data_IF_811562843327
#
_entry.id   IF_811562843327
#
_cell.length_a   1.000
_cell.length_b   1.000
_cell.length_c   1.000
_cell.angle_alpha   90.00
_cell.angle_beta   90.00
_cell.angle_gamma   90.00
#
_symmetry.space_group_name_H-M   'P 1'
#
loop_
_entity.id
_entity.type
_entity.pdbx_description
1 polymer ?
#
# COMPACT_ATOMS: atom_id res chain seq x y z
N UNK A 1 -31.17 -8.33 -17.94
CA UNK A 1 -32.19 -7.44 -17.09
C UNK A 1 -31.27 -6.48 -16.25
N UNK A 2 -31.58 -5.33 -16.45
CA UNK A 2 -31.22 -4.02 -16.01
C UNK A 2 -31.61 -4.07 -14.42
N UNK A 3 -30.73 -4.20 -13.54
CA UNK A 3 -31.77 -3.97 -12.15
C UNK A 3 -31.53 -2.73 -12.22
N UNK A 4 -32.67 -1.64 -12.30
CA UNK A 4 -32.80 -0.50 -12.09
C UNK A 4 -32.60 -0.26 -10.45
N UNK A 5 -31.55 -0.05 -9.76
CA UNK A 5 -31.08 0.34 -8.35
C UNK A 5 -31.75 1.01 -7.99
N UNK A 6 -32.75 1.19 -7.12
CA UNK A 6 -33.35 1.89 -6.48
C UNK A 6 -32.20 2.73 -5.81
N UNK A 7 -31.92 3.82 -6.28
CA UNK A 7 -30.83 4.91 -5.33
C UNK A 7 -32.09 5.68 -4.56
N UNK A 8 -32.03 4.68 -2.69
CA UNK A 8 -32.82 5.36 -1.63
C UNK A 8 -31.90 5.84 -0.90
N UNK A 9 -32.02 7.37 -0.80
CA UNK A 9 -31.41 7.77 0.08
C UNK A 9 -30.97 6.86 1.69
N UNK A 10 -29.58 6.82 1.27
CA UNK A 10 -29.81 6.21 3.26
C UNK A 10 -29.35 7.42 4.57
N UNK A 11 -29.74 7.08 5.63
CA UNK A 11 -29.84 8.24 6.94
C UNK A 11 -29.14 7.49 7.75
N UNK A 12 -28.12 8.08 8.00
CA UNK A 12 -27.48 7.72 9.56
C UNK A 12 -27.53 8.93 10.49
N UNK A 13 -26.28 8.25 11.89
CA UNK A 13 -25.46 9.61 12.22
C UNK A 13 -24.45 8.73 12.08
N UNK A 14 -23.45 10.33 11.71
CA UNK A 14 -21.79 10.36 11.43
C UNK A 14 -21.24 10.98 12.83
N UNK A 15 -20.31 10.12 13.65
CA UNK A 15 -19.77 11.59 14.45
C UNK A 15 -20.40 12.24 15.72
N UNK A 16 -21.78 11.51 15.43
CA UNK A 16 -22.97 12.11 16.41
C UNK A 16 -23.61 13.66 15.82
N UNK A 17 -23.71 13.38 14.03
CA UNK A 17 -24.07 14.49 13.60
C UNK A 17 -24.85 13.79 12.57
N UNK A 18 -26.13 14.53 12.08
CA UNK A 18 -26.91 13.70 10.56
C UNK A 18 -26.28 13.53 9.51
N UNK A 19 -26.26 12.35 9.29
CA UNK A 19 -25.76 12.23 7.41
C UNK A 19 -26.76 12.09 6.55
N UNK A 20 -26.38 12.00 5.51
CA UNK A 20 -27.46 11.24 4.29
C UNK A 20 -26.53 11.01 3.00
N UNK A 21 -26.87 10.24 2.57
CA UNK A 21 -26.08 9.56 1.24
C UNK A 21 -27.07 8.92 0.07
N UNK A 22 -26.58 9.18 -1.50
CA UNK A 22 -27.35 8.59 -2.17
C UNK A 22 -26.61 7.36 -2.80
N UNK A 23 -25.91 6.82 -2.31
CA UNK A 23 -25.28 5.91 -2.64
C UNK A 23 -25.91 4.44 -2.89
N UNK A 24 -25.29 3.16 -3.81
CA UNK A 24 -26.04 2.39 -4.37
C UNK A 24 -25.54 1.73 -2.76
N UNK A 25 -26.74 1.18 -2.11
CA UNK A 25 -26.27 0.13 -0.88
C UNK A 25 -25.90 -1.19 -0.94
N UNK A 26 -25.17 -1.61 -2.16
CA UNK A 26 -24.31 -2.13 -1.93
C UNK A 26 -22.86 -1.60 -2.04
N UNK A 27 -22.72 -0.44 -2.29
CA UNK A 27 -21.45 0.25 -1.98
C UNK A 27 -20.85 0.16 -0.49
N UNK A 28 -19.26 -0.29 -0.80
CA UNK A 28 -18.52 -0.50 0.62
C UNK A 28 -18.43 0.52 1.50
N UNK A 29 -19.01 0.23 2.57
CA UNK A 29 -18.67 1.57 3.61
C UNK A 29 -17.63 2.43 3.25
N UNK A 30 -16.13 1.82 2.95
CA UNK A 30 -14.80 2.20 3.05
C UNK A 30 -15.32 3.66 2.07
N UNK A 31 -15.50 3.25 1.12
CA UNK A 31 -15.59 3.92 -0.40
C UNK A 31 -16.81 5.14 0.03
N UNK A 32 -17.53 4.90 0.58
CA UNK A 32 -18.65 6.34 0.91
C UNK A 32 -17.94 7.17 1.87
N UNK A 33 -17.21 6.66 2.98
CA UNK A 33 -16.38 7.35 3.76
C UNK A 33 -15.61 7.91 3.16
N UNK A 34 -14.37 7.51 2.33
CA UNK A 34 -13.39 8.13 1.98
C UNK A 34 -13.58 8.90 0.57
N UNK A 35 -14.14 8.68 -0.68
CA UNK A 35 -14.89 9.07 -1.65
C UNK A 35 -15.64 10.39 -1.41
N UNK A 36 -17.16 9.72 -0.95
CA UNK A 36 -18.12 10.95 -0.98
C UNK A 36 -18.34 11.39 0.14
N UNK A 37 -17.51 11.39 1.18
CA UNK A 37 -17.82 12.29 2.17
C UNK A 37 -16.36 12.90 2.93
N UNK A 38 -15.34 12.63 2.23
CA UNK A 38 -14.08 12.93 2.19
C UNK A 38 -13.03 12.70 3.60
N UNK A 39 -13.85 11.57 4.48
CA UNK A 39 -12.92 10.93 5.96
C UNK A 39 -11.91 9.89 5.31
N UNK A 40 -11.25 10.91 4.99
CA UNK A 40 -9.61 9.71 4.73
C UNK A 40 -9.02 8.98 6.40
N UNK A 41 -9.62 9.36 7.13
CA UNK A 41 -9.16 8.92 8.21
C UNK A 41 -8.89 6.98 8.06
N UNK A 42 -10.87 6.78 7.69
CA UNK A 42 -11.25 5.51 7.53
C UNK A 42 -9.85 4.65 6.48
N UNK A 43 -8.82 3.63 6.68
CA UNK A 43 -7.82 3.55 5.67
C UNK A 43 -8.23 2.46 5.10
N UNK A 44 -7.84 1.44 3.93
CA UNK A 44 -7.83 0.60 3.25
C UNK A 44 -6.56 0.16 2.83
N UNK A 45 -6.52 -1.14 3.48
CA UNK A 45 -4.89 -1.87 3.02
C UNK A 45 -5.62 -3.17 2.51
N UNK A 46 -6.06 -4.20 2.84
CA UNK A 46 -6.12 -5.09 2.06
C UNK A 46 -7.42 -5.25 1.20
N UNK A 47 -8.36 -4.27 1.83
CA UNK A 47 -9.89 -4.64 1.46
C UNK A 47 -10.79 -5.67 0.99
N UNK A 48 -10.13 -6.89 1.65
CA UNK A 48 -10.55 -8.24 1.61
C UNK A 48 -11.13 -8.54 3.73
N UNK A 49 -10.88 -7.57 4.84
CA UNK A 49 -11.28 -8.07 6.00
C UNK A 49 -10.27 -8.39 6.90
N UNK A 50 -9.05 -8.98 6.20
CA UNK A 50 -7.86 -9.15 6.91
C UNK A 50 -7.07 -8.19 8.04
N UNK A 51 -6.71 -7.03 7.08
CA UNK A 51 -6.17 -6.04 7.68
C UNK A 51 -6.68 -4.90 9.01
N UNK A 52 -7.78 -5.15 9.08
CA UNK A 52 -8.73 -4.07 9.66
C UNK A 52 -8.65 -2.81 10.00
N UNK A 53 -7.22 -1.91 8.90
CA UNK A 53 -7.33 -0.97 9.10
C UNK A 53 -8.35 0.03 8.67
N UNK A 54 -9.17 -0.72 8.41
CA UNK A 54 -10.93 0.29 7.98
C UNK A 54 -11.50 -0.03 9.12
N UNK A 55 -11.19 -0.06 10.17
CA UNK A 55 -12.20 -0.58 11.14
C UNK A 55 -12.63 1.42 11.76
N UNK A 56 -14.50 0.81 11.76
CA UNK A 56 -14.86 1.79 12.54
C UNK A 56 -16.01 1.27 13.55
N UNK A 57 -16.87 2.12 14.01
CA UNK A 57 -17.71 1.45 15.05
C UNK A 57 -19.06 1.99 14.52
N UNK A 58 -19.94 0.83 14.17
CA UNK A 58 -21.16 0.82 13.90
C UNK A 58 -22.42 0.40 15.57
N UNK A 59 -22.85 1.21 16.03
CA UNK A 59 -23.65 1.25 16.94
C UNK A 59 -22.74 0.50 18.06
N UNK A 60 -21.48 1.05 18.43
CA UNK A 60 -20.62 0.71 19.23
C UNK A 60 -19.47 0.05 19.45
N UNK A 61 -20.44 -0.75 17.78
CA UNK A 61 -19.57 -1.91 17.88
C UNK A 61 -17.84 -2.20 16.28
N UNK A 62 -17.14 -2.92 16.90
CA UNK A 62 -16.31 -2.36 15.90
C UNK A 62 -16.80 -3.11 14.45
N UNK A 63 -16.84 -2.38 13.18
CA UNK A 63 -16.89 -3.23 11.85
C UNK A 63 -15.60 -2.90 10.74
N UNK A 64 -15.55 -3.59 9.82
CA UNK A 64 -14.77 -3.50 8.87
C UNK A 64 -15.12 -3.09 7.86
N UNK A 65 -15.44 -1.47 7.40
CA UNK A 65 -16.07 -0.64 6.61
C UNK A 65 -15.54 -1.36 4.99
N UNK A 66 -14.52 -1.87 4.53
CA UNK A 66 -14.41 -2.85 3.59
C UNK A 66 -15.43 -3.71 3.32
N UNK A 67 -15.97 -4.60 4.46
CA UNK A 67 -16.60 -5.91 3.91
C UNK A 67 -18.11 -5.21 4.47
N UNK A 68 -18.42 -3.84 5.12
CA UNK A 68 -19.49 -3.33 5.32
C UNK A 68 -20.45 -2.36 3.91
N UNK A 69 -22.02 -2.77 3.62
CA UNK A 69 -22.41 -2.38 2.57
C UNK A 69 -22.94 -1.03 3.22
N UNK A 70 -23.20 0.06 2.40
CA UNK A 70 -23.50 1.22 2.82
C UNK A 70 -24.89 1.03 3.17
N UNK A 71 -25.93 0.23 2.42
CA UNK A 71 -26.97 0.11 3.12
C UNK A 71 -27.70 -0.40 4.60
N UNK A 72 -26.18 -0.86 5.08
CA UNK A 72 -26.64 -1.70 5.96
C UNK A 72 -26.08 -0.18 7.44
N UNK A 73 -26.10 0.74 7.01
CA UNK A 73 -25.60 2.44 7.73
C UNK A 73 -26.72 2.65 8.02
N UNK A 74 -28.01 1.90 6.99
CA UNK A 74 -29.72 3.05 7.41
C UNK A 74 -29.92 2.85 9.43
N UNK A 75 -30.34 4.21 9.84
CA UNK A 75 -30.73 4.14 10.96
C UNK A 75 -29.38 3.92 11.94
N UNK A 76 -28.55 3.80 11.71
CA UNK A 76 -27.51 3.66 12.71
C UNK A 76 -26.31 4.76 13.11
N UNK A 77 -25.94 4.25 14.44
CA UNK A 77 -24.73 5.43 14.66
C UNK A 77 -23.69 4.90 14.39
N UNK A 78 -22.60 5.83 13.49
CA UNK A 78 -21.45 5.32 12.44
C UNK A 78 -20.19 6.32 13.20
N UNK A 79 -19.64 5.83 13.89
CA UNK A 79 -18.23 6.46 14.64
C UNK A 79 -16.87 6.06 13.68
N UNK A 80 -15.98 7.19 13.08
CA UNK A 80 -14.64 7.14 12.42
C UNK A 80 -13.75 7.64 13.49
N UNK A 81 -12.47 7.44 13.31
CA UNK A 81 -11.03 8.43 13.84
C UNK A 81 -11.43 9.51 13.69
N UNK A 82 -12.27 10.44 13.26
CA UNK A 82 -12.06 12.18 12.82
C UNK A 82 -12.91 12.27 14.07
N UNK A 83 -13.97 11.88 14.37
CA UNK A 83 -15.04 11.60 15.51
C UNK A 83 -14.32 11.77 17.12
N UNK A 84 -12.83 11.58 17.33
CA UNK A 84 -12.81 10.90 18.43
C UNK A 84 -12.01 12.41 19.18
N UNK A 85 -11.67 13.27 18.05
CA UNK A 85 -10.58 14.59 18.50
C UNK A 85 -12.17 15.60 18.75
N UNK A 86 -12.00 16.26 20.11
CA UNK A 86 -13.33 17.25 19.96
C UNK A 86 -12.50 18.75 19.79
N UNK A 87 -13.15 19.63 19.18
CA UNK A 87 -12.75 20.99 18.96
C UNK A 87 -11.12 21.02 19.06
N UNK A 88 -10.53 20.31 17.98
CA UNK A 88 -8.99 20.49 17.71
C UNK A 88 -8.33 19.57 18.72
N UNK A 89 -8.83 19.16 19.89
CA UNK A 89 -8.16 18.22 20.85
C UNK A 89 -7.92 16.90 20.69
N UNK A 90 -7.00 16.15 20.79
CA UNK A 90 -7.08 14.64 21.05
C UNK A 90 -7.70 14.45 22.25
N UNK A 91 -8.35 13.38 21.90
CA UNK A 91 -9.28 12.60 23.13
C UNK A 91 -7.71 12.33 23.89
N UNK A 92 -7.68 11.27 25.49
CA UNK A 92 -7.08 11.08 26.34
C UNK A 92 -6.26 9.59 25.66
N UNK A 93 -7.11 8.76 24.37
CA UNK A 93 -6.84 7.89 24.39
C UNK A 93 -5.36 8.25 23.14
N UNK A 94 -6.05 9.18 22.15
CA UNK A 94 -5.13 9.80 20.98
C UNK A 94 -3.80 10.61 21.72
N UNK A 95 -4.41 10.83 23.00
CA UNK A 95 -2.47 12.03 23.72
C UNK A 95 -2.37 10.50 24.11
N UNK A 96 -2.49 9.30 24.74
CA UNK A 96 -1.66 8.45 25.16
C UNK A 96 -0.54 7.67 23.72
N UNK A 97 -1.79 7.40 22.81
CA UNK A 97 -0.80 7.21 22.01
C UNK A 97 0.34 7.76 21.63
N UNK A 98 0.16 9.27 21.22
CA UNK A 98 1.02 10.30 20.98
C UNK A 98 2.31 10.45 22.23
N UNK A 99 2.13 9.90 23.62
CA UNK A 99 2.77 10.13 24.59
C UNK A 99 3.47 8.66 24.54
N UNK A 100 2.83 7.21 23.87
CA UNK A 100 4.13 6.36 23.72
C UNK A 100 4.71 6.05 22.72
N UNK A 101 4.23 6.93 21.10
CA UNK A 101 5.05 6.33 19.85
C UNK A 101 4.36 5.41 19.67
N UNK A 102 2.83 5.54 20.15
CA UNK A 102 2.22 3.97 19.30
C UNK A 102 2.02 3.94 18.21
N UNK A 103 2.13 4.99 16.80
CA UNK A 103 1.76 5.49 16.07
C UNK A 103 3.00 5.70 15.03
N UNK A 104 3.81 4.48 14.38
CA UNK A 104 4.88 4.65 13.50
C UNK A 104 4.18 5.32 11.96
N UNK A 105 4.35 4.48 11.28
CA UNK A 105 3.72 4.67 9.75
C UNK A 105 2.57 5.36 9.80
N UNK A 106 1.87 4.89 10.83
CA UNK A 106 -0.08 5.67 11.03
C UNK A 106 -0.95 5.00 10.74
N UNK A 107 -0.64 4.08 9.46
CA UNK A 107 -1.43 3.16 8.53
C UNK A 107 -2.88 2.76 9.23
N UNK A 108 -2.45 1.81 10.55
CA UNK A 108 -2.96 0.91 11.03
C UNK A 108 -3.55 1.98 12.12
N UNK A 109 -3.36 3.09 12.54
CA UNK A 109 -3.85 3.90 14.00
C UNK A 109 -5.01 4.41 13.99
N UNK A 110 -5.72 4.40 12.65
CA UNK A 110 -6.57 5.01 12.92
C UNK A 110 -8.24 3.65 13.59
N UNK A 111 -7.80 2.40 13.14
CA UNK A 111 -8.33 1.22 13.21
C UNK A 111 -7.71 0.96 14.41
N UNK A 112 -6.28 0.71 14.70
CA UNK A 112 -6.24 1.03 16.04
C UNK A 112 -7.26 1.50 17.19
N UNK A 113 -7.31 2.95 17.36
CA UNK A 113 -8.26 3.96 17.98
C UNK A 113 -9.65 3.30 17.85
N UNK A 114 -10.05 3.11 17.26
CA UNK A 114 -11.35 3.04 16.91
C UNK A 114 -11.71 1.07 17.70
N UNK A 115 -10.57 0.55 17.23
CA UNK A 115 -10.72 -0.84 18.23
C UNK A 115 -11.03 -0.60 19.78
N UNK A 116 -9.85 0.33 20.06
CA UNK A 116 -9.13 0.39 21.73
C UNK A 116 -10.56 0.88 22.31
N UNK A 117 -11.21 2.40 21.35
CA UNK A 117 -12.45 2.83 21.81
C UNK A 117 -13.77 1.99 22.14
N UNK A 118 -13.84 0.89 21.53
CA UNK A 118 -14.96 -0.20 21.43
C UNK A 118 -14.86 -0.41 22.50
N UNK A 119 -14.01 -0.83 23.13
CA UNK A 119 -13.28 -1.73 24.14
C UNK A 119 -13.70 -0.82 25.01
N UNK A 120 -13.04 0.61 24.88
CA UNK A 120 -13.18 1.40 26.45
C UNK A 120 -14.39 2.35 27.07
N UNK A 121 -15.44 1.95 25.69
CA UNK A 121 -16.53 2.43 25.85
C UNK A 121 -17.66 1.19 26.80
N UNK A 122 -16.97 0.38 26.53
CA UNK A 122 -17.83 -1.04 27.53
C UNK A 122 -17.48 -1.52 28.69
N UNK A 123 -15.70 -1.66 28.64
CA UNK A 123 -15.09 -1.10 29.81
C UNK A 123 -13.68 -0.82 30.23
N UNK A 124 -14.27 0.20 30.73
CA UNK A 124 -13.43 1.51 31.22
C UNK A 124 -12.19 0.78 31.72
N UNK A 125 -11.77 -0.01 32.57
CA UNK A 125 -10.63 -0.33 33.38
C UNK A 125 -10.73 -2.25 32.59
N UNK A 126 -10.02 -2.09 31.12
CA UNK A 126 -9.70 -3.74 30.62
C UNK A 126 -8.20 -4.25 31.18
N UNK A 127 -8.50 -5.58 30.78
CA UNK A 127 -7.06 -6.03 31.88
C UNK A 127 -6.12 -5.59 30.22
N UNK A 128 -4.71 -6.12 30.62
CA UNK A 128 -3.49 -6.41 29.58
C UNK A 128 -4.10 -7.30 28.28
N UNK A 129 -5.20 -8.42 28.56
CA UNK A 129 -5.42 -9.60 27.64
C UNK A 129 -6.24 -8.89 27.23
N UNK A 130 -7.56 -8.09 27.80
CA UNK A 130 -8.72 -8.09 27.07
C UNK A 130 -8.20 -7.02 26.24
N UNK A 131 -7.14 -6.27 26.06
CA UNK A 131 -6.77 -4.91 25.51
C UNK A 131 -6.11 -5.65 23.66
N UNK A 132 -5.34 -6.73 24.08
CA UNK A 132 -4.56 -7.22 23.11
C UNK A 132 -5.87 -8.30 22.40
N UNK A 133 -7.22 -8.75 22.91
CA UNK A 133 -8.11 -9.33 22.49
C UNK A 133 -8.64 -8.46 21.43
N UNK A 134 -9.05 -7.54 22.06
CA UNK A 134 -9.90 -6.11 21.12
C UNK A 134 -9.32 -5.67 19.98
N UNK A 135 -7.78 -5.49 20.12
CA UNK A 135 -7.06 -5.10 19.36
C UNK A 135 -6.43 -6.62 17.94
N UNK A 136 -6.87 -7.56 18.42
CA UNK A 136 -6.17 -8.99 17.50
C UNK A 136 -7.25 -8.43 16.12
N UNK A 137 -8.06 -7.87 16.10
CA UNK A 137 -8.51 -7.59 14.25
C UNK A 137 -7.70 -6.74 13.59
N UNK A 138 -7.07 -5.79 14.28
CA UNK A 138 -6.56 -4.41 13.25
C UNK A 138 -4.88 -5.07 13.43
N UNK A 139 -4.22 -5.10 11.90
CA UNK A 139 -2.78 -5.81 11.88
C UNK A 139 -1.73 -4.58 12.00
N UNK A 140 -0.60 -4.33 12.83
CA UNK A 140 0.41 -3.28 12.90
C UNK A 140 1.61 -4.28 12.26
N UNK A 141 2.15 -3.51 11.79
CA UNK A 141 3.74 -4.63 10.81
C UNK A 141 4.83 -3.43 11.83
N UNK A 142 4.72 -2.63 11.87
CA UNK A 142 5.36 -1.66 12.88
C UNK A 142 5.87 -2.06 14.30
N UNK A 143 4.81 -1.65 15.11
CA UNK A 143 5.22 -1.89 16.50
C UNK A 143 5.24 -2.80 17.48
N UNK A 144 5.18 -3.81 16.83
CA UNK A 144 5.01 -4.88 17.56
C UNK A 144 4.15 -4.78 19.23
N UNK A 145 3.28 -4.30 18.48
CA UNK A 145 1.63 -3.96 19.57
C UNK A 145 2.30 -3.53 20.91
N UNK A 146 3.22 -3.78 21.93
CA UNK A 146 3.50 -3.12 23.33
C UNK A 146 3.26 -2.16 23.48
N UNK A 147 3.75 -1.14 22.29
CA UNK A 147 3.62 0.63 22.70
C UNK A 147 1.76 1.08 22.06
N UNK A 148 1.06 0.11 21.70
CA UNK A 148 -0.23 0.54 21.27
C UNK A 148 -1.19 -0.01 22.52
N UNK A 149 -0.70 -1.33 23.17
CA UNK A 149 -1.28 -1.67 24.12
C UNK A 149 -1.17 -0.96 25.88
N UNK A 150 0.13 -0.50 25.94
CA UNK A 150 0.43 0.59 26.80
C UNK A 150 -0.05 1.45 27.08
N UNK A 151 0.04 2.21 25.59
CA UNK A 151 -1.01 3.43 25.68
C UNK A 151 -2.31 3.62 25.70
N UNK A 152 -3.24 2.24 25.48
CA UNK A 152 -4.94 2.05 26.02
C UNK A 152 -5.27 1.90 27.34
N UNK A 153 -3.96 0.65 28.23
CA UNK A 153 -4.32 0.86 29.61
C UNK A 153 -3.89 1.86 30.07
N UNK A 154 -2.76 2.81 29.48
CA UNK A 154 -3.00 4.10 30.37
C UNK A 154 -4.26 5.38 30.33
N UNK A 155 -4.83 5.14 28.86
CA UNK A 155 -5.96 5.73 28.62
C UNK A 155 -7.04 5.78 29.39
N UNK A 156 -7.03 4.28 29.84
CA UNK A 156 -8.43 3.93 30.87
C UNK A 156 -7.56 3.74 32.84
N UNK A 157 -6.30 4.42 32.51
CA UNK A 157 -5.90 4.37 34.22
C UNK A 157 -6.01 3.78 35.00
N UNK A 158 -5.37 1.60 34.06
CA UNK A 158 -5.66 1.04 34.81
C UNK A 158 -3.75 0.93 34.91
N UNK A 159 -3.01 1.29 33.88
CA UNK A 159 -1.32 1.29 33.83
C UNK A 159 -0.95 2.62 33.86
N UNK A 160 0.16 2.93 34.62
CA UNK A 160 0.99 4.16 34.26
C UNK A 160 2.03 4.12 34.06
N UNK A 161 3.09 3.60 32.97
CA UNK A 161 4.20 3.36 32.40
C UNK A 161 5.22 5.11 33.04
N UNK A 162 6.13 5.15 34.05
CA UNK A 162 6.96 6.07 33.59
C UNK A 162 8.00 6.09 33.10
N UNK A 163 7.50 6.80 31.43
CA UNK A 163 8.29 7.39 30.53
C UNK A 163 9.02 8.07 31.21
N UNK A 164 10.57 8.12 30.35
CA UNK A 164 11.49 9.08 30.42
C UNK A 164 10.95 10.63 30.13
N UNK A 165 11.38 11.93 30.99
CA UNK A 165 10.85 13.01 30.81
C UNK A 165 11.64 13.48 29.21
N UNK A 166 10.15 14.61 28.80
CA UNK A 166 10.69 14.82 27.14
C UNK A 166 11.78 15.90 27.91
N UNK A 167 12.94 15.54 28.10
CA UNK A 167 14.37 16.15 28.13
C UNK A 167 14.46 16.95 26.49
N UNK A 168 14.27 18.37 27.26
CA UNK A 168 14.49 19.25 26.16
C UNK A 168 15.79 19.39 24.99
N UNK A 169 16.32 18.34 25.35
CA UNK A 169 17.71 18.19 24.28
C UNK A 169 19.19 17.13 24.49
N UNK A 170 19.43 16.70 23.67
CA UNK A 170 20.03 15.80 23.66
C UNK A 170 19.98 13.99 23.32
N UNK A 171 21.04 13.45 23.20
CA UNK A 171 21.18 11.97 22.97
C UNK A 171 20.32 11.27 24.22
N UNK A 172 19.32 10.31 23.93
CA UNK A 172 18.45 9.24 24.83
C UNK A 172 17.29 10.11 25.06
N UNK A 173 17.01 11.52 24.98
CA UNK A 173 15.66 11.66 24.86
C UNK A 173 14.72 11.82 24.01
N UNK A 174 13.38 11.67 25.09
CA UNK A 174 12.48 11.22 24.21
C UNK A 174 11.78 11.92 23.47
N UNK A 175 11.81 12.38 21.86
CA UNK A 175 11.29 13.36 21.42
C UNK A 175 9.89 12.57 20.81
N UNK A 176 8.92 13.73 21.22
CA UNK A 176 7.30 13.23 20.31
C UNK A 176 7.96 13.21 19.00
N UNK A 177 7.26 12.36 18.18
CA UNK A 177 7.04 12.54 16.74
C UNK A 177 6.61 13.66 15.92
N UNK A 178 7.12 13.88 15.48
CA UNK A 178 6.50 15.58 14.82
C UNK A 178 5.23 15.10 13.57
N UNK A 179 5.31 14.12 12.96
CA UNK A 179 3.79 13.59 12.07
C UNK A 179 2.78 12.84 12.89
N UNK A 180 3.02 12.82 14.24
CA UNK A 180 2.38 11.75 14.99
C UNK A 180 0.83 12.66 14.70
N UNK A 181 0.62 13.61 15.35
CA UNK A 181 -0.74 14.49 15.41
C UNK A 181 -1.48 13.85 14.32
N UNK A 182 -1.43 14.34 12.90
CA UNK A 182 -1.94 13.93 12.09
C UNK A 182 -2.15 12.47 11.59
N UNK A 183 -1.25 11.32 12.15
CA UNK A 183 -2.09 10.47 12.09
C UNK A 183 -2.85 9.87 13.14
N UNK A 184 -3.01 10.04 14.62
CA UNK A 184 -4.24 10.18 15.36
C UNK A 184 -5.39 10.62 15.34
N UNK A 185 -5.37 11.78 14.26
CA UNK A 185 -6.39 12.71 13.59
C UNK A 185 -7.08 11.85 12.68
N UNK A 186 -6.63 11.22 11.98
CA UNK A 186 -6.61 10.75 10.54
C UNK A 186 -6.30 11.35 8.94
N UNK A 187 -5.76 12.62 9.32
CA UNK A 187 -5.65 13.78 8.66
C UNK A 187 -4.11 13.61 7.78
N UNK A 188 -3.25 12.76 8.38
CA UNK A 188 -1.98 12.26 7.02
C UNK A 188 -2.46 11.77 6.27
N UNK A 189 -1.90 11.94 5.24
CA UNK A 189 -2.20 12.12 3.68
C UNK A 189 -0.87 10.91 3.45
N UNK A 190 -1.54 9.37 2.66
CA UNK A 190 -0.69 8.68 2.31
C UNK A 190 -0.74 8.87 0.55
N UNK A 191 -0.52 7.99 -0.06
CA UNK A 191 -0.30 7.68 -1.80
C UNK A 191 -1.85 7.52 -2.13
N UNK A 192 -2.51 6.84 -0.86
CA UNK A 192 -4.01 6.21 -1.95
C UNK A 192 -5.31 7.58 -1.40
N UNK A 193 -4.80 8.75 -0.62
CA UNK A 193 -5.71 9.45 -0.12
C UNK A 193 -6.17 10.92 -0.71
N UNK A 194 -5.52 10.97 -1.80
CA UNK A 194 -5.77 12.44 -2.68
C UNK A 194 -5.23 11.75 -3.63
N UNK A 195 -5.95 12.61 -4.92
CA UNK A 195 -5.69 12.70 -6.35
C UNK A 195 -6.34 14.38 -6.67
N UNK A 196 -5.97 15.20 -7.69
CA UNK A 196 -6.51 15.92 -8.10
C UNK A 196 -8.34 15.36 -8.80
N UNK A 197 -9.64 16.49 -8.36
CA UNK A 197 -10.46 15.65 -8.53
C UNK A 197 -11.23 15.41 -10.33
N UNK A 198 -10.46 15.84 -10.52
CA UNK A 198 -10.24 15.63 -12.40
C UNK A 198 -9.65 14.31 -13.21
N UNK A 199 -8.91 13.90 -11.80
CA UNK A 199 -7.89 12.30 -12.21
C UNK A 199 -8.44 11.45 -13.02
N UNK A 200 -7.84 10.87 -14.19
CA UNK A 200 -7.91 9.60 -14.65
C UNK A 200 -7.53 8.13 -13.61
N UNK A 201 -8.36 7.41 -13.57
CA UNK A 201 -8.09 6.16 -13.22
C UNK A 201 -6.90 5.21 -13.53
N UNK A 202 -6.21 4.32 -13.09
CA UNK A 202 -5.19 3.33 -13.71
C UNK A 202 -6.00 2.19 -13.00
N UNK A 203 -5.83 1.39 -13.73
CA UNK A 203 -5.67 -0.27 -13.33
C UNK A 203 -4.92 -1.19 -14.44
N UNK A 204 -3.65 -1.84 -13.23
CA UNK A 204 -2.89 -2.82 -14.03
C UNK A 204 -3.30 -4.25 -14.14
N UNK A 205 -3.39 -4.30 -15.80
CA UNK A 205 -3.65 -5.75 -15.66
C UNK A 205 -2.24 -6.63 -15.57
N UNK A 206 -2.47 -8.10 -14.93
CA UNK A 206 -1.60 -8.26 -14.74
C UNK A 206 -1.30 -9.85 -14.64
N UNK A 207 -0.24 -10.55 -15.29
CA UNK A 207 -0.08 -11.99 -15.59
C UNK A 207 -0.84 -12.86 -14.64
N UNK A 208 -1.48 -14.10 -14.96
CA UNK A 208 -2.10 -15.05 -14.16
C UNK A 208 -1.51 -16.30 -13.90
N UNK A 209 -0.15 -16.49 -14.68
CA UNK A 209 0.82 -17.36 -14.99
C UNK A 209 2.17 -17.03 -14.32
N UNK A 210 3.08 -17.70 -14.05
CA UNK A 210 4.20 -17.51 -13.29
C UNK A 210 5.34 -17.34 -14.49
N UNK A 211 4.77 -17.95 -15.70
CA UNK A 211 5.55 -18.29 -16.77
C UNK A 211 4.89 -18.34 -18.40
N UNK A 212 4.76 -17.29 -18.99
CA UNK A 212 3.92 -17.87 -20.47
C UNK A 212 4.37 -16.39 -21.54
N UNK A 213 4.49 -16.96 -22.85
CA UNK A 213 4.01 -16.01 -24.07
C UNK A 213 2.97 -15.73 -23.93
N UNK A 214 2.72 -14.22 -24.24
CA UNK A 214 1.30 -13.92 -24.58
C UNK A 214 1.52 -12.98 -25.64
N UNK A 215 0.03 -12.54 -26.10
CA UNK A 215 -0.51 -11.82 -27.51
C UNK A 215 -1.48 -11.21 -27.07
N UNK A 216 -1.29 -9.59 -27.15
CA UNK A 216 -2.63 -8.52 -26.39
C UNK A 216 -3.38 -8.35 -28.03
N UNK A 217 -4.11 -8.11 -27.40
CA UNK A 217 -5.19 -7.90 -28.84
C UNK A 217 -5.42 -6.37 -29.30
N UNK A 218 -5.76 -5.79 -30.37
CA UNK A 218 -5.56 -4.26 -30.60
C UNK A 218 -5.86 -3.96 -29.58
N UNK A 219 -5.61 -2.90 -28.86
CA UNK A 219 -5.85 -1.86 -27.99
C UNK A 219 -7.53 -0.83 -28.21
N UNK A 220 -7.24 -0.65 -29.47
CA UNK A 220 -8.33 0.06 -30.31
C UNK A 220 -9.43 -0.55 -29.95
N UNK A 221 -9.74 -1.95 -30.91
CA UNK A 221 -11.36 -1.92 -30.38
C UNK A 221 -11.54 -2.81 -29.13
N UNK A 222 -10.29 -3.24 -28.19
CA UNK A 222 -11.30 -2.90 -26.77
C UNK A 222 -11.75 -1.74 -26.04
N UNK A 223 -10.64 -0.66 -26.24
CA UNK A 223 -11.34 0.91 -25.98
C UNK A 223 -12.60 1.44 -26.85
N UNK A 224 -13.23 0.67 -28.18
CA UNK A 224 -14.01 0.63 -28.83
C UNK A 224 -15.73 0.63 -28.35
N UNK A 225 -15.53 -0.96 -27.56
CA UNK A 225 -16.08 -1.78 -27.21
C UNK A 225 -16.64 -1.31 -25.71
N UNK A 226 -15.40 -0.41 -24.82
CA UNK A 226 -16.08 0.13 -23.74
C UNK A 226 -15.36 1.76 -23.78
N UNK A 227 -16.75 2.48 -24.05
CA UNK A 227 -16.65 3.69 -24.01
C UNK A 227 -15.65 4.80 -23.34
N UNK A 228 -15.94 4.28 -22.12
CA UNK A 228 -15.31 5.22 -20.30
C UNK A 228 -14.07 4.95 -20.35
N UNK A 229 -12.86 4.10 -21.20
CA UNK A 229 -11.97 3.73 -21.65
C UNK A 229 -11.37 4.49 -22.25
N UNK A 230 -10.28 5.29 -21.82
CA UNK A 230 -9.69 6.44 -22.91
C UNK A 230 -8.50 5.74 -23.18
N UNK A 231 -7.74 5.11 -22.95
CA UNK A 231 -5.86 4.44 -23.12
C UNK A 231 -6.33 3.15 -22.80
N UNK A 232 -5.66 2.12 -23.41
CA UNK A 232 -4.89 0.79 -22.94
C UNK A 232 -2.94 1.25 -22.76
N UNK A 233 -2.30 1.12 -22.14
CA UNK A 233 -0.84 1.38 -22.67
C UNK A 233 -0.74 0.19 -22.12
N UNK A 234 0.76 0.02 -23.28
CA UNK A 234 1.53 -1.55 -23.69
C UNK A 234 2.92 -0.84 -23.68
N UNK A 235 4.16 -2.03 -23.52
CA UNK A 235 5.59 -1.57 -23.86
C UNK A 235 5.78 -0.85 -24.73
N UNK A 236 4.70 -0.73 -26.04
CA UNK A 236 5.26 0.19 -26.87
C UNK A 236 4.69 1.51 -26.85
N UNK A 237 4.37 2.09 -25.72
CA UNK A 237 3.69 3.05 -25.25
C UNK A 237 5.08 4.06 -24.53
N UNK A 238 6.00 3.24 -24.06
CA UNK A 238 7.19 3.45 -23.28
C UNK A 238 8.12 4.38 -23.93
N UNK A 239 8.24 5.61 -23.82
CA UNK A 239 9.37 6.89 -24.79
C UNK A 239 10.31 6.33 -24.77
N UNK A 240 10.96 5.81 -23.44
CA UNK A 240 12.33 5.47 -23.29
C UNK A 240 12.83 4.40 -23.06
N UNK A 241 13.54 3.97 -21.78
CA UNK A 241 13.86 2.09 -21.70
C UNK A 241 12.34 1.97 -20.72
N UNK A 242 11.99 1.26 -21.27
CA UNK A 242 11.33 -0.11 -20.92
C UNK A 242 11.94 -1.14 -19.80
N UNK A 243 12.58 -0.38 -19.05
CA UNK A 243 12.75 -1.44 -17.54
C UNK A 243 13.52 -0.36 -16.43
N UNK A 244 13.50 -0.73 -15.61
CA UNK A 244 14.11 -0.06 -14.15
C UNK A 244 14.35 -0.76 -13.43
N UNK A 245 15.25 -1.07 -12.05
CA UNK A 245 15.58 -1.77 -11.36
C UNK A 245 16.67 -1.47 -10.47
N UNK A 246 16.96 -2.13 -9.30
CA UNK A 246 17.60 -0.96 -7.90
C UNK A 246 18.96 -1.23 -8.84
N UNK A 247 19.41 -2.12 -9.45
CA UNK A 247 21.01 -1.83 -9.64
C UNK A 247 21.36 -1.00 -10.55
N UNK A 248 22.07 0.00 -10.63
CA UNK A 248 22.26 1.24 -11.87
C UNK A 248 22.60 0.77 -13.48
N UNK A 249 22.93 -0.12 -13.46
CA UNK A 249 23.37 -0.79 -14.66
C UNK A 249 22.81 -2.06 -15.26
N UNK A 250 21.10 -2.11 -14.07
CA UNK A 250 20.96 -3.36 -14.43
C UNK A 250 19.07 -3.44 -14.69
N UNK A 251 18.87 -3.09 -15.40
CA UNK A 251 17.14 -2.47 -15.96
C UNK A 251 16.71 -3.74 -16.52
N UNK A 252 16.27 -4.64 -15.65
CA UNK A 252 15.66 -5.98 -16.07
C UNK A 252 14.11 -6.58 -15.33
N UNK A 253 13.68 -5.17 -15.16
CA UNK A 253 12.26 -5.52 -14.66
C UNK A 253 11.63 -4.47 -15.87
N UNK A 254 10.71 -4.96 -16.98
CA UNK A 254 9.88 -4.28 -17.75
C UNK A 254 9.29 -3.33 -17.07
N UNK A 255 8.57 -2.30 -17.23
CA UNK A 255 7.73 -1.36 -17.00
C UNK A 255 6.05 -1.90 -17.65
N UNK A 256 6.16 -2.44 -18.63
CA UNK A 256 5.14 -3.54 -19.04
C UNK A 256 5.56 -4.20 -20.06
N UNK A 257 5.69 -5.81 -19.73
CA UNK A 257 6.01 -7.08 -20.16
C UNK A 257 5.35 -6.65 -21.92
N UNK A 258 6.49 -7.41 -22.68
CA UNK A 258 6.30 -7.00 -24.28
C UNK A 258 5.52 -8.11 -25.19
N UNK A 259 5.92 -9.59 -25.01
CA UNK A 259 5.62 -10.88 -25.25
C UNK A 259 5.66 -11.89 -24.68
N UNK A 260 6.38 -11.92 -23.25
CA UNK A 260 6.93 -13.05 -22.28
C UNK A 260 6.21 -12.50 -21.34
N UNK A 261 6.20 -12.98 -19.82
CA UNK A 261 6.08 -12.66 -18.31
C UNK A 261 6.67 -13.55 -17.68
N UNK A 262 6.97 -13.25 -16.26
CA UNK A 262 8.64 -14.23 -15.93
C UNK A 262 7.80 -14.69 -14.55
N UNK A 263 6.78 -14.01 -14.37
CA UNK A 263 6.26 -14.34 -12.54
C UNK A 263 4.88 -13.95 -12.66
N UNK A 264 4.24 -14.53 -11.68
CA UNK A 264 2.83 -14.34 -11.65
C UNK A 264 2.50 -12.83 -11.06
N UNK A 265 1.51 -11.90 -11.84
CA UNK A 265 1.83 -10.71 -11.24
C UNK A 265 2.12 -9.50 -12.34
N UNK A 266 3.51 -10.25 -13.29
CA UNK A 266 3.95 -8.83 -13.90
C UNK A 266 3.21 -8.11 -14.47
N UNK A 267 3.10 -6.66 -14.97
CA UNK A 267 2.04 -5.62 -15.51
C UNK A 267 2.19 -6.03 -17.61
N UNK A 268 1.32 -6.29 -17.86
CA UNK A 268 1.39 -6.65 -19.54
C UNK A 268 0.79 -5.17 -19.97
N UNK A 269 0.09 -4.44 -19.56
CA UNK A 269 -1.36 -3.53 -19.67
C UNK A 269 -1.34 -2.80 -18.71
N UNK A 270 -2.10 -1.35 -18.88
CA UNK A 270 -2.91 -0.56 -17.71
C UNK A 270 -3.66 0.44 -18.76
N UNK A 271 -5.18 -0.18 -18.08
CA UNK A 271 -6.68 0.80 -18.67
C UNK A 271 -6.35 1.99 -18.01
N UNK A 272 -6.80 2.57 -18.75
CA UNK A 272 -6.75 4.29 -18.37
C UNK A 272 -8.06 4.86 -18.68
N UNK A 273 -8.89 5.40 -17.60
CA UNK A 273 -10.38 5.93 -18.06
C UNK A 273 -11.05 6.51 -16.49
N UNK A 274 -12.24 6.29 -16.93
CA UNK A 274 -13.15 6.85 -15.57
C UNK A 274 -13.30 5.74 -14.67
N UNK A 275 -12.96 5.71 -13.24
CA UNK A 275 -13.19 4.65 -12.46
C UNK A 275 -13.91 3.63 -13.08
N UNK A 276 -15.34 3.95 -12.81
CA UNK A 276 -16.34 2.81 -12.91
C UNK A 276 -16.09 2.35 -14.28
N UNK A 277 -15.75 2.31 -15.24
CA UNK A 277 -15.71 2.29 -16.60
C UNK A 277 -14.05 0.77 -16.84
N UNK A 278 -12.85 1.21 -15.84
CA UNK A 278 -11.87 0.33 -15.74
C UNK A 278 -12.17 -0.72 -14.79
N UNK A 279 -13.09 -0.48 -13.69
CA UNK A 279 -13.25 -1.61 -13.05
C UNK A 279 -14.33 -2.65 -13.74
N UNK A 280 -15.21 -2.47 -14.40
CA UNK A 280 -16.26 -2.83 -15.14
C UNK A 280 -15.35 -3.78 -16.27
N UNK A 281 -14.27 -3.34 -16.98
CA UNK A 281 -13.49 -4.27 -17.60
C UNK A 281 -12.52 -5.26 -16.54
N UNK A 282 -13.34 -6.71 -17.03
CA UNK A 282 -12.21 -7.83 -16.51
C UNK A 282 -11.04 -8.17 -17.32
N UNK A 283 -10.13 -8.84 -17.07
CA UNK A 283 -8.94 -9.36 -17.99
C UNK A 283 -9.44 -10.56 -18.64
N UNK A 284 -10.52 -11.35 -18.36
CA UNK A 284 -10.83 -12.09 -19.36
C UNK A 284 -11.45 -11.08 -20.58
N UNK A 285 -12.51 -10.10 -20.38
CA UNK A 285 -12.59 -9.06 -21.51
C UNK A 285 -11.74 -8.73 -22.57
N UNK A 286 -10.26 -8.37 -21.81
CA UNK A 286 -9.18 -8.18 -22.90
C UNK A 286 -8.86 -9.32 -23.76
N UNK A 287 -9.41 -10.30 -23.91
CA UNK A 287 -8.91 -11.36 -24.75
C UNK A 287 -7.56 -11.63 -24.91
N UNK A 288 -6.68 -11.69 -23.43
CA UNK A 288 -4.88 -11.96 -24.14
C UNK A 288 -4.96 -13.89 -24.33
N UNK A 289 -4.25 -13.85 -25.45
CA UNK A 289 -3.79 -15.21 -25.42
C UNK A 289 -2.62 -15.90 -24.72
N UNK A 290 -2.46 -16.61 -23.74
CA UNK A 290 -2.03 -17.28 -22.84
C UNK A 290 -1.05 -18.62 -23.26
N UNK A 291 0.26 -18.53 -23.42
CA UNK A 291 0.89 -20.06 -23.52
C UNK A 291 1.87 -20.35 -22.67
N UNK A 292 1.24 -21.27 -21.50
CA UNK A 292 1.86 -21.15 -19.95
C UNK A 292 3.34 -21.50 -20.92
N UNK A 293 4.47 -21.42 -19.87
CA UNK A 293 5.84 -21.75 -19.70
C UNK A 293 5.88 -23.10 -18.40
N UNK A 294 7.19 -23.52 -18.97
CA UNK A 294 7.81 -24.26 -17.78
C UNK A 294 8.31 -23.37 -16.70
N UNK A 295 8.17 -22.84 -15.53
CA UNK A 295 8.69 -21.96 -14.38
C UNK A 295 9.89 -22.62 -13.84
N UNK A 296 10.51 -21.48 -13.19
CA UNK A 296 11.77 -21.80 -12.40
C UNK A 296 11.24 -21.79 -10.79
N UNK A 297 11.25 -22.89 -9.97
CA UNK A 297 10.37 -22.83 -9.03
C UNK A 297 11.49 -22.75 -7.99
N UNK A 298 12.88 -22.89 -7.91
CA UNK A 298 13.74 -22.78 -6.98
C UNK A 298 15.37 -22.06 -7.71
N UNK A 299 15.81 -21.86 -6.48
CA UNK A 299 17.41 -21.25 -6.88
C UNK A 299 18.60 -22.90 -7.32
N UNK A 300 17.84 -23.94 -6.90
CA UNK A 300 18.66 -25.16 -7.30
C UNK A 300 18.05 -25.20 -9.04
N UNK A 301 17.04 -25.35 -9.27
CA UNK A 301 16.34 -25.11 -10.56
C UNK A 301 16.93 -24.41 -11.54
N UNK A 302 17.14 -23.10 -11.21
CA UNK A 302 17.63 -22.31 -11.90
C UNK A 302 19.21 -22.30 -11.94
N UNK A 303 19.77 -23.06 -11.14
CA UNK A 303 21.67 -22.77 -11.57
C UNK A 303 21.57 -23.81 -12.56
N UNK A 304 21.01 -25.25 -12.74
CA UNK A 304 20.86 -26.07 -13.16
C UNK A 304 21.17 -25.98 -14.79
N UNK A 305 20.39 -25.15 -14.99
CA UNK A 305 19.97 -24.36 -16.69
C UNK A 305 19.44 -25.34 -17.21
N UNK A 306 18.80 -26.15 -16.75
CA UNK A 306 17.82 -26.99 -17.78
C UNK A 306 16.52 -25.96 -18.54
N UNK A 307 16.23 -24.89 -17.66
CA UNK A 307 15.60 -23.83 -18.47
C UNK A 307 16.04 -22.64 -18.75
N UNK A 308 15.56 -22.44 -19.55
CA UNK A 308 16.02 -21.11 -20.25
C UNK A 308 15.71 -19.72 -18.84
N UNK A 309 16.75 -19.22 -19.00
CA UNK A 309 16.77 -17.84 -17.95
C UNK A 309 15.81 -17.26 -18.52
N UNK A 310 15.11 -16.64 -16.56
CA UNK A 310 14.18 -15.87 -16.18
C UNK A 310 14.62 -14.91 -16.97
N UNK A 311 15.60 -13.81 -17.02
CA UNK A 311 15.96 -12.55 -18.42
C UNK A 311 16.97 -13.34 -18.96
N UNK A 312 17.33 -12.78 -20.27
CA UNK A 312 18.34 -13.46 -21.37
C UNK A 312 19.39 -12.53 -21.21
N UNK A 313 19.34 -11.39 -19.94
CA UNK A 313 21.20 -10.78 -19.90
C UNK A 313 21.52 -11.69 -18.59
N UNK A 314 21.32 -12.57 -18.64
CA UNK A 314 21.51 -13.47 -16.79
C UNK A 314 21.72 -14.72 -17.05
N UNK A 315 23.08 -14.56 -17.83
CA UNK A 315 23.65 -16.34 -18.19
C UNK A 315 23.14 -16.90 -16.92
N UNK A 316 22.91 -18.44 -17.05
CA UNK A 316 22.26 -19.21 -15.75
C UNK A 316 22.33 -18.23 -14.59
N UNK A 317 21.13 -17.79 -14.63
CA UNK A 317 20.07 -16.56 -13.45
C UNK A 317 20.85 -16.15 -12.55
N UNK A 318 22.30 -15.70 -12.91
CA UNK A 318 23.20 -15.31 -11.97
C UNK A 318 22.80 -13.90 -11.75
N UNK A 319 21.98 -12.69 -11.33
CA UNK A 319 21.59 -11.68 -11.42
C UNK A 319 22.86 -11.04 -10.41
N UNK A 320 23.58 -11.16 -9.39
CA UNK A 320 24.96 -10.67 -8.73
C UNK A 320 25.84 -11.60 -7.98
N UNK A 321 26.96 -11.32 -8.03
CA UNK A 321 27.44 -12.02 -7.05
C UNK A 321 28.54 -10.87 -6.03
N UNK A 322 28.34 -11.26 -4.62
CA UNK A 322 29.18 -10.40 -3.51
C UNK A 322 29.83 -11.40 -2.84
N UNK A 323 31.43 -10.30 -2.77
CA UNK A 323 32.55 -11.56 -2.39
C UNK A 323 33.25 -10.40 -1.04
N UNK A 324 33.33 -10.73 0.35
CA UNK A 324 33.74 -10.07 1.54
C UNK A 324 34.92 -10.98 1.40
N UNK A 325 36.10 -10.72 1.97
CA UNK A 325 37.24 -10.90 2.64
C UNK A 325 37.90 -10.32 3.39
N UNK A 326 38.45 -10.76 4.48
CA UNK A 326 39.09 -9.55 5.45
C UNK A 326 39.67 -10.78 6.46
N UNK A 327 41.54 -10.55 6.30
CA UNK A 327 43.00 -11.45 6.54
C UNK A 327 42.72 -12.75 6.18
N UNK A 328 42.99 -14.00 7.06
CA UNK A 328 42.94 -15.19 6.62
C UNK A 328 42.11 -15.54 7.20
N UNK A 329 40.73 -15.89 6.60
CA UNK A 329 39.93 -16.86 7.74
C UNK A 329 39.62 -18.40 7.88
N UNK A 330 40.21 -18.30 6.49
CA UNK A 330 40.85 -20.64 6.22
C UNK A 330 41.55 -20.83 7.44
N UNK A 331 42.90 -20.12 7.39
CA UNK A 331 43.56 -20.59 8.11
C UNK A 331 43.51 -20.16 9.90
N UNK A 332 43.05 -19.34 10.10
CA UNK A 332 42.38 -19.01 11.39
C UNK A 332 41.19 -20.48 11.88
N UNK A 333 40.06 -21.00 11.02
CA UNK A 333 39.04 -21.21 10.95
C UNK A 333 39.92 -23.11 11.35
N UNK A 334 41.04 -23.27 10.29
CA UNK A 334 41.68 -24.65 10.22
C UNK A 334 42.37 -24.46 12.08
N UNK A 335 43.32 -23.45 12.06
CA UNK A 335 43.93 -23.53 13.85
C UNK A 335 42.79 -23.27 15.10
N UNK A 336 41.39 -22.79 14.47
CA UNK A 336 40.95 -22.96 16.05
C UNK A 336 40.86 -24.29 16.45
N UNK A 337 40.50 -24.08 17.92
CA UNK A 337 40.40 -25.27 18.74
C UNK A 337 38.83 -25.47 18.70
N UNK A 338 38.16 -24.76 18.78
CA UNK A 338 36.91 -24.93 19.01
C UNK A 338 35.94 -24.58 17.74
N UNK A 339 35.32 -25.34 16.56
CA UNK A 339 34.80 -25.11 15.39
C UNK A 339 33.56 -25.19 15.85
N UNK A 340 32.29 -24.61 15.07
CA UNK A 340 31.24 -24.68 15.31
C UNK A 340 30.54 -24.21 13.55
N UNK A 341 30.01 -25.64 13.05
CA UNK A 341 28.97 -25.42 11.88
C UNK A 341 27.83 -25.67 11.61
N UNK A 342 27.05 -24.89 10.83
CA UNK A 342 25.67 -25.19 10.92
C UNK A 342 24.83 -24.40 9.29
N UNK A 343 23.61 -24.65 9.36
CA UNK A 343 22.98 -24.75 7.88
C UNK A 343 21.63 -24.16 8.36
N UNK A 344 21.07 -22.92 7.84
CA UNK A 344 19.77 -22.40 8.41
C UNK A 344 19.22 -22.23 7.25
N UNK A 345 17.96 -22.40 7.06
CA UNK A 345 17.00 -22.07 5.98
C UNK A 345 15.93 -21.19 6.68
N UNK A 346 15.48 -19.98 5.87
CA UNK A 346 14.44 -18.86 6.19
C UNK A 346 13.36 -19.21 5.38
N UNK A 347 12.06 -19.02 5.55
CA UNK A 347 10.98 -19.06 4.78
C UNK A 347 11.08 -17.67 4.30
N UNK A 348 10.07 -17.36 2.33
CA UNK A 348 10.15 -16.54 1.86
C UNK A 348 9.36 -15.75 3.11
N UNK A 349 9.07 -14.51 3.30
CA UNK A 349 8.53 -13.61 4.01
C UNK A 349 8.20 -12.10 3.22
N UNK A 350 6.94 -11.92 2.67
CA UNK A 350 6.57 -10.82 2.43
C UNK A 350 6.79 -9.83 3.47
N UNK A 351 7.01 -8.54 3.13
CA UNK A 351 7.39 -7.51 4.11
C UNK A 351 5.81 -6.93 4.66
N UNK A 352 4.76 -6.72 4.12
CA UNK A 352 3.55 -7.11 4.51
C UNK A 352 3.10 -5.31 5.13
N UNK A 353 3.62 -4.27 3.90
CA UNK A 353 3.20 -3.13 4.35
C UNK A 353 1.64 -2.81 4.49
N UNK A 354 1.30 -2.01 4.97
CA UNK A 354 -0.53 -1.89 5.06
C UNK A 354 -0.71 -0.92 4.33
N UNK A 355 -0.20 0.09 4.03
CA UNK A 355 -0.34 1.15 2.98
C UNK A 355 -0.15 0.76 1.35
N UNK A 356 -1.18 0.71 0.74
CA UNK A 356 -1.19 0.13 -0.37
C UNK A 356 -0.05 0.81 -1.76
N UNK A 357 -0.04 0.12 -2.77
CA UNK A 357 1.12 1.05 -3.83
C UNK A 357 0.20 1.88 -4.62
N UNK A 358 0.79 3.34 -4.24
CA UNK A 358 -0.57 3.98 -4.86
C UNK A 358 0.06 6.11 -4.92
N UNK A 359 -0.80 6.34 -5.86
CA UNK A 359 -0.29 7.95 -5.52
C UNK A 359 -1.30 8.13 -7.45
N UNK A 360 -0.44 9.46 -7.72
CA UNK A 360 -0.81 10.14 -8.91
C UNK A 360 0.60 10.93 -9.44
N UNK A 361 -0.11 11.15 -11.00
CA UNK A 361 1.14 12.17 -11.67
C UNK A 361 0.26 13.21 -12.55
N UNK A 362 1.43 14.37 -12.34
CA UNK A 362 0.70 15.28 -13.35
C UNK A 362 1.92 15.66 -14.40
N UNK A 363 1.43 16.23 -15.58
CA UNK A 363 2.67 16.84 -16.47
C UNK A 363 2.20 18.19 -16.31
N UNK A 364 3.01 18.95 -15.66
CA UNK A 364 3.02 20.39 -15.88
C UNK A 364 4.17 20.95 -17.10
N UNK A 365 3.78 21.41 -18.13
CA UNK A 365 4.56 21.30 -19.29
C UNK A 365 5.45 20.63 -19.29
N UNK A 366 7.24 20.78 -19.61
CA UNK A 366 7.94 20.17 -19.36
C UNK A 366 8.54 19.17 -18.33
N UNK A 367 7.69 19.54 -17.12
CA UNK A 367 7.95 18.73 -15.74
C UNK A 367 6.79 17.33 -15.17
N UNK A 368 7.48 16.94 -15.16
CA UNK A 368 6.11 15.56 -14.43
C UNK A 368 6.28 15.62 -12.77
N UNK A 369 5.54 15.57 -12.41
CA UNK A 369 5.35 15.48 -10.96
C UNK A 369 4.73 14.05 -10.68
N UNK A 370 5.12 13.28 -9.83
CA UNK A 370 4.65 12.21 -8.73
C UNK A 370 4.44 12.42 -7.61
N UNK A 371 3.44 12.40 -7.02
CA UNK A 371 2.91 11.91 -5.57
C UNK A 371 2.85 10.83 -5.33
N UNK A 372 3.52 9.91 -4.70
CA UNK A 372 3.83 8.82 -4.44
C UNK A 372 4.39 8.33 -2.98
N UNK A 373 4.35 6.66 -2.57
CA UNK A 373 4.91 6.80 -1.64
C UNK A 373 5.89 5.50 -1.67
N UNK A 374 6.96 6.00 -1.49
CA UNK A 374 8.32 5.62 -1.45
C UNK A 374 9.38 5.58 -0.31
N UNK A 375 10.46 4.86 -0.26
CA UNK A 375 11.48 5.05 0.75
C UNK A 375 12.79 5.44 -0.07
N UNK A 376 12.55 5.90 -1.54
CA UNK A 376 13.77 6.14 -2.69
C UNK A 376 13.44 7.05 -3.50
N UNK A 377 13.02 8.79 -2.97
CA UNK A 377 12.29 9.56 -4.07
C UNK A 377 13.38 9.74 -5.28
N UNK A 378 14.38 9.70 -4.47
CA UNK A 378 15.84 10.56 -5.76
C UNK A 378 16.04 9.07 -6.86
N UNK A 379 16.10 7.53 -6.23
CA UNK A 379 16.40 6.71 -7.19
C UNK A 379 15.26 6.50 -7.99
N UNK A 380 13.88 6.67 -7.56
CA UNK A 380 12.48 6.51 -8.64
C UNK A 380 12.85 8.02 -9.00
N UNK A 381 13.26 9.11 -9.35
CA UNK A 381 12.87 10.33 -10.71
C UNK A 381 14.55 9.77 -11.06
N UNK A 382 15.28 9.19 -11.01
CA UNK A 382 16.36 8.97 -12.00
C UNK A 382 15.54 7.30 -12.95
N UNK A 383 15.15 6.63 -12.09
CA UNK A 383 14.87 5.74 -13.21
C UNK A 383 13.34 6.06 -14.25
N UNK A 384 12.44 7.03 -13.45
CA UNK A 384 11.20 7.14 -13.99
C UNK A 384 11.56 8.19 -15.27
N UNK A 385 12.59 9.60 -15.08
CA UNK A 385 13.77 9.87 -16.15
C UNK A 385 13.92 8.79 -17.50
N UNK A 386 14.69 7.56 -17.05
CA UNK A 386 14.93 6.66 -18.12
C UNK A 386 13.96 6.09 -18.69
N UNK A 387 12.97 5.56 -17.39
CA UNK A 387 11.42 5.22 -18.49
C UNK A 387 10.80 6.25 -19.54
N UNK A 388 11.22 7.20 -19.15
CA UNK A 388 10.23 8.61 -20.18
C UNK A 388 11.90 9.24 -21.31
N UNK A 389 12.89 8.51 -20.70
CA UNK A 389 14.13 9.28 -22.19
C UNK A 389 14.35 10.34 -21.92
N UNK A 390 13.74 11.10 -21.02
CA UNK A 390 13.97 12.54 -20.23
C UNK A 390 15.05 13.11 -19.25
N UNK A 391 15.29 14.28 -18.95
CA UNK A 391 16.37 14.32 -18.23
C UNK A 391 15.87 14.17 -16.26
N UNK A 392 16.91 14.35 -15.73
CA UNK A 392 16.15 13.96 -14.35
C UNK A 392 15.67 15.20 -13.70
N UNK A 393 15.77 16.65 -13.76
CA UNK A 393 15.30 17.65 -13.43
C UNK A 393 14.09 17.70 -14.16
N UNK A 394 13.65 17.35 -14.68
CA UNK A 394 12.60 17.77 -15.46
C UNK A 394 11.07 16.21 -14.49
N UNK A 395 11.64 15.50 -13.72
CA UNK A 395 10.97 14.50 -12.97
C UNK A 395 11.49 15.18 -11.39
N UNK A 396 10.19 14.95 -10.52
CA UNK A 396 9.87 15.66 -9.60
C UNK A 396 9.08 14.30 -8.86
N UNK A 397 9.83 13.67 -7.95
CA UNK A 397 9.15 12.71 -6.87
C UNK A 397 8.73 13.83 -5.38
N UNK A 398 7.41 13.81 -5.40
CA UNK A 398 6.91 14.42 -4.01
C UNK A 398 6.11 12.97 -2.93
N UNK A 399 7.43 12.55 -2.13
CA UNK A 399 6.98 11.69 -1.43
C UNK A 399 5.64 12.10 -0.26
N UNK A 400 4.26 11.19 -0.49
CA UNK A 400 3.10 10.80 0.75
C UNK A 400 4.14 10.39 2.10
N UNK A 401 3.04 10.62 2.67
CA UNK A 401 3.73 9.85 4.38
C UNK A 401 3.33 8.53 3.34
N UNK A 402 4.60 7.50 4.34
CA UNK A 402 4.72 6.31 4.12
C UNK A 402 4.57 5.06 5.14
N UNK A 403 3.14 4.83 5.12
CA UNK A 403 2.32 3.70 5.49
C UNK A 403 3.09 2.27 6.04
N UNK A 404 4.14 2.50 6.31
CA UNK A 404 5.37 1.05 6.06
C UNK A 404 6.15 1.46 4.71
N UNK A 405 6.85 0.36 4.91
CA UNK A 405 7.65 -0.16 3.49
C UNK A 405 8.80 -1.32 3.96
N UNK A 406 9.47 -1.35 4.74
CA UNK A 406 10.08 -2.37 5.17
C UNK A 406 11.63 -3.04 4.01
N UNK A 407 11.58 -1.82 3.46
CA UNK A 407 12.63 -2.02 2.02
C UNK A 407 11.43 -2.29 1.14
N UNK A 408 10.61 -2.95 0.77
CA UNK A 408 9.53 -3.40 -0.15
C UNK A 408 9.32 -1.86 -1.20
N UNK A 409 9.84 -0.74 -0.49
CA UNK A 409 8.83 0.15 -1.31
C UNK A 409 10.78 1.44 -1.96
N UNK A 410 11.68 0.27 -2.03
CA UNK A 410 12.82 1.14 -2.39
C UNK A 410 13.09 0.79 -3.74
N UNK A 411 12.58 -0.49 -4.42
CA UNK A 411 12.19 -0.08 -5.77
C UNK A 411 10.90 0.33 -6.89
N UNK A 412 10.62 1.18 -7.83
CA UNK A 412 9.70 1.13 -8.38
C UNK A 412 8.50 0.78 -8.44
N UNK A 413 7.24 0.64 -8.39
CA UNK A 413 6.43 -0.24 -8.77
C UNK A 413 5.10 0.50 -9.39
N UNK A 414 4.66 1.81 -9.00
CA UNK A 414 3.70 2.61 -9.87
C UNK A 414 4.13 3.09 -10.48
N UNK A 415 5.58 4.30 -10.09
CA UNK A 415 5.98 5.15 -10.53
C UNK A 415 6.16 5.17 -12.56
N UNK A 416 6.72 3.93 -12.62
CA UNK A 416 6.59 4.11 -13.99
C UNK A 416 5.59 4.22 -14.97
N UNK A 417 4.40 3.24 -14.39
CA UNK A 417 3.19 3.23 -15.10
C UNK A 417 2.62 4.84 -15.09
N UNK A 418 2.62 5.26 -14.41
CA UNK A 418 1.49 6.88 -13.32
C UNK A 418 2.91 7.89 -14.40
N UNK A 419 4.06 7.46 -14.54
CA UNK A 419 5.03 8.68 -15.12
C UNK A 419 4.49 8.45 -16.65
N UNK A 420 4.64 6.75 -17.25
CA UNK A 420 4.26 6.85 -18.83
C UNK A 420 2.66 7.61 -18.81
N UNK A 421 2.06 7.17 -18.13
CA UNK A 421 0.40 7.76 -18.22
C UNK A 421 0.16 9.02 -18.29
N UNK A 422 0.89 9.83 -17.85
CA UNK A 422 0.92 11.46 -17.38
C UNK A 422 1.42 12.10 -18.31
N UNK A 423 2.67 11.64 -18.80
CA UNK A 423 3.61 12.06 -19.99
C UNK A 423 3.13 11.95 -21.23
N UNK A 424 2.15 10.53 -21.85
CA UNK A 424 1.66 10.71 -23.08
C UNK A 424 0.54 11.28 -23.42
N UNK A 425 -0.53 11.44 -22.17
CA UNK A 425 -1.81 11.64 -22.09
C UNK A 425 -1.69 13.31 -21.98
N UNK A 426 -2.16 14.00 -23.32
CA UNK A 426 -1.86 15.34 -22.66
C UNK A 426 -2.99 16.04 -21.77
#
# INVERSE_FOLDING_TARGET
>A
MEVETASGTIRFKLNGQACSIASNPVTRTSDVLREELGLTGTKVGCDAGDCGACTILIDGEQRFACLTAAGQLEGCDVHTVEGLAKDGKLSPLQQAFHRYGAAQCGICTPGMLMAAQSLLNVKPNPSREEVEDALGGVLCRCTGYSKIVAAVLEASGTETQELPADADSGFGSRTRKVDGEPKLLGTEIYGADTAPDDSLWMRVVRSPHPRATFVLPSPEKIIEENPGLMRILTWQDVPGNNGFGIYPHIKDQPVLAKDQVRYRGEAVAALIGDRKSIEAVTDDDLGIEWVPEDAIESYESALEGKISPVQEIHENNLLARGFLKKGDAESVYEQSIIKAQGSWETSYVEHAYIDTEAGYAVKRGQRLELFVSTQTPYMDRDEVAQVLGIAPDQVRIIPSAVGGGFGGKLDCSVQPLLAVAAWILE
#
